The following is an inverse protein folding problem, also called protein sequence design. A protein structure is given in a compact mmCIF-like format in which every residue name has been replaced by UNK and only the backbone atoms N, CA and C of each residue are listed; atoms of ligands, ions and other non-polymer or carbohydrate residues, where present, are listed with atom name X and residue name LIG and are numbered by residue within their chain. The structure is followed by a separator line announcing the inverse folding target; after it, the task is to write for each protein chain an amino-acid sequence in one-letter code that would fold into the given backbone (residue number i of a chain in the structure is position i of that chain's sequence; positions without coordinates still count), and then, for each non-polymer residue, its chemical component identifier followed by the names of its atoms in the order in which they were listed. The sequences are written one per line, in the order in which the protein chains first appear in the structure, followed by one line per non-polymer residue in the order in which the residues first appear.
data_IF_966746435073
#
_entry.id   IF_966746435073
#
_cell.length_a   1.000
_cell.length_b   1.000
_cell.length_c   1.000
_cell.angle_alpha   90.00
_cell.angle_beta   90.00
_cell.angle_gamma   90.00
#
_symmetry.space_group_name_H-M   'P 1'
#
loop_
_entity.id
_entity.type
_entity.pdbx_description
1 polymer ?
#
# COMPACT_ATOMS: atom_id res chain seq x y z
N UNK A 1 17.95 23.16 -13.11
CA UNK A 1 18.19 22.61 -12.16
C UNK A 1 17.96 23.54 -10.72
N UNK A 2 18.97 24.58 -10.72
CA UNK A 2 19.37 25.77 -10.26
C UNK A 2 18.16 26.03 -9.38
N UNK A 3 17.59 26.85 -10.53
CA UNK A 3 16.20 27.40 -10.44
C UNK A 3 15.15 27.20 -9.29
N UNK A 4 14.69 25.50 -10.26
CA UNK A 4 14.15 24.60 -9.21
C UNK A 4 14.26 23.87 -7.84
N UNK A 5 15.57 23.81 -7.35
CA UNK A 5 16.24 23.35 -6.61
C UNK A 5 16.18 24.85 -5.45
N UNK A 6 16.10 26.28 -5.80
CA UNK A 6 16.07 27.19 -5.62
C UNK A 6 14.28 27.44 -4.62
N UNK A 7 13.99 26.68 -5.15
CA UNK A 7 12.20 26.60 -4.89
C UNK A 7 11.73 25.94 -4.22
N UNK A 8 12.94 24.54 -3.18
CA UNK A 8 11.72 24.11 -2.57
C UNK A 8 12.20 24.39 -1.27
N UNK A 9 11.71 23.88 -0.13
CA UNK A 9 11.55 24.30 1.46
C UNK A 9 12.62 23.36 2.19
N UNK A 10 12.87 22.07 2.03
CA UNK A 10 13.38 21.11 2.77
C UNK A 10 14.66 21.24 2.37
N UNK A 11 15.69 21.25 3.48
CA UNK A 11 17.11 21.31 3.17
C UNK A 11 17.67 19.87 2.41
N UNK A 12 17.52 18.84 3.13
CA UNK A 12 17.76 17.58 2.99
C UNK A 12 17.00 17.43 1.25
N UNK A 13 15.94 17.86 0.73
CA UNK A 13 15.81 17.17 -0.24
C UNK A 13 16.39 17.88 -1.53
N UNK A 14 16.92 19.00 -1.38
CA UNK A 14 17.65 20.50 -2.24
C UNK A 14 18.93 19.60 -2.24
N UNK A 15 19.90 19.06 -1.27
CA UNK A 15 21.06 18.14 -1.33
C UNK A 15 20.98 17.19 -2.27
N UNK A 16 19.66 16.00 -1.97
CA UNK A 16 20.25 14.88 -2.58
C UNK A 16 19.02 15.31 -4.38
N UNK A 17 18.63 15.98 -4.46
CA UNK A 17 17.99 16.46 -5.60
C UNK A 17 19.53 17.24 -6.69
N UNK A 18 20.23 17.98 -6.36
CA UNK A 18 21.87 18.20 -6.59
C UNK A 18 22.39 17.02 -7.25
N UNK A 19 22.19 15.52 -6.47
CA UNK A 19 22.65 14.32 -7.46
C UNK A 19 21.80 13.80 -7.88
N UNK A 20 20.29 14.07 -8.37
CA UNK A 20 20.17 13.54 -9.21
C UNK A 20 18.22 12.40 -8.53
N UNK A 21 18.73 12.64 -7.17
CA UNK A 21 17.78 11.62 -5.77
C UNK A 21 16.69 12.29 -5.17
N UNK A 22 15.51 12.38 -5.78
CA UNK A 22 14.66 12.65 -5.12
C UNK A 22 14.13 11.99 -3.46
N UNK A 23 13.31 12.84 -2.61
CA UNK A 23 12.63 11.71 -1.38
C UNK A 23 11.38 12.40 -1.35
N UNK A 24 10.35 11.83 -1.27
CA UNK A 24 8.79 11.62 -1.56
C UNK A 24 8.55 10.80 -0.01
N UNK A 25 7.98 11.97 0.73
CA UNK A 25 7.11 11.23 2.31
C UNK A 25 6.33 12.71 2.79
N UNK A 26 4.97 11.87 3.76
CA UNK A 26 3.80 12.75 3.77
C UNK A 26 4.57 14.02 4.91
N UNK A 27 5.18 13.86 4.91
CA UNK A 27 6.48 15.18 6.04
C UNK A 27 6.45 16.00 4.95
N UNK A 28 6.84 16.29 3.53
CA UNK A 28 6.66 17.33 3.01
C UNK A 28 5.96 17.95 2.86
N UNK A 29 6.02 19.27 2.56
CA UNK A 29 5.45 20.27 1.64
C UNK A 29 4.76 19.84 0.33
N UNK A 30 3.41 20.23 0.56
CA UNK A 30 2.78 19.57 -1.12
C UNK A 30 3.34 19.90 -2.45
N UNK A 31 4.16 21.35 -2.02
CA UNK A 31 4.55 21.89 -3.22
C UNK A 31 6.04 21.39 -3.76
N UNK A 32 6.68 20.86 -2.52
CA UNK A 32 7.71 20.01 -2.34
C UNK A 32 7.62 18.67 -3.19
N UNK A 33 6.61 17.74 -2.64
CA UNK A 33 6.28 16.56 -3.30
C UNK A 33 5.73 16.79 -4.96
N UNK A 34 5.11 17.88 -5.58
CA UNK A 34 4.64 17.84 -6.68
C UNK A 34 6.07 17.97 -7.50
N UNK A 35 6.57 19.34 -7.01
CA UNK A 35 8.11 19.18 -7.56
C UNK A 35 8.73 18.18 -8.06
N UNK A 36 9.25 16.86 -6.95
CA UNK A 36 9.56 16.05 -7.20
C UNK A 36 8.98 14.78 -7.91
N UNK A 37 8.02 14.77 -7.77
CA UNK A 37 6.81 14.28 -8.50
C UNK A 37 7.19 14.57 -10.45
N UNK A 38 7.05 16.05 -10.23
CA UNK A 38 7.47 16.29 -11.81
C UNK A 38 9.18 16.23 -12.45
N UNK A 39 9.57 16.18 -11.93
CA UNK A 39 11.05 16.00 -11.83
C UNK A 39 11.43 14.81 -11.87
N UNK A 40 10.45 13.27 -11.51
CA UNK A 40 11.06 12.15 -11.71
C UNK A 40 9.88 11.23 -13.21
N UNK A 41 8.92 11.98 -13.31
CA UNK A 41 8.10 12.04 -14.83
C UNK A 41 8.79 12.58 -15.78
N UNK A 42 9.15 13.60 -15.57
CA UNK A 42 9.89 14.15 -16.64
C UNK A 42 11.48 13.18 -16.88
N UNK A 43 11.63 12.60 -15.97
CA UNK A 43 12.81 11.91 -16.01
C UNK A 43 14.41 12.67 -16.08
N UNK A 44 14.27 14.21 -15.12
CA UNK A 44 15.06 15.03 -14.38
C UNK A 44 16.06 14.29 -13.33
N UNK A 45 15.48 13.53 -12.58
CA UNK A 45 16.19 12.74 -11.82
C UNK A 45 16.04 11.57 -12.00
N UNK A 46 16.90 10.25 -11.59
CA UNK A 46 16.88 9.40 -11.86
C UNK A 46 16.54 8.01 -10.89
N UNK A 47 16.22 8.49 -9.21
CA UNK A 47 16.42 7.84 -8.10
C UNK A 47 15.22 8.68 -7.29
N UNK A 48 13.93 8.03 -7.36
CA UNK A 48 13.12 8.45 -6.21
C UNK A 48 12.90 7.32 -4.76
N UNK A 49 13.35 8.23 -3.41
CA UNK A 49 12.99 7.19 -2.89
C UNK A 49 11.79 7.88 -1.89
N UNK A 50 10.75 6.79 -1.85
CA UNK A 50 9.35 7.10 -1.09
C UNK A 50 8.97 6.04 -0.04
N UNK A 51 8.29 6.71 0.63
CA UNK A 51 7.36 6.09 1.98
C UNK A 51 6.48 5.14 1.32
N UNK A 52 5.81 3.91 1.88
CA UNK A 52 5.16 3.28 1.53
C UNK A 52 3.55 4.14 1.06
N UNK A 53 3.45 5.02 2.06
CA UNK A 53 2.33 5.92 1.46
C UNK A 53 2.17 6.41 0.10
N UNK A 54 2.85 6.71 -0.89
CA UNK A 54 3.40 6.90 -2.02
C UNK A 54 2.54 5.51 -3.41
N UNK A 55 2.43 4.68 -2.97
CA UNK A 55 2.24 3.43 -3.07
C UNK A 55 0.99 3.57 -3.74
N UNK A 56 -0.11 3.82 -2.86
CA UNK A 56 -1.04 4.24 -3.19
C UNK A 56 -1.84 5.76 -3.59
N UNK A 57 -1.05 6.80 -3.57
CA UNK A 57 -1.26 8.36 -3.29
C UNK A 57 -0.80 8.87 -4.51
N UNK A 58 -0.09 8.16 -5.68
CA UNK A 58 0.52 8.82 -7.20
C UNK A 58 0.47 7.74 -8.04
N UNK A 59 0.22 8.29 -9.08
CA UNK A 59 0.02 7.33 -10.25
C UNK A 59 1.19 7.86 -11.35
N UNK A 60 2.48 7.55 -10.59
CA UNK A 60 3.97 7.62 -12.45
C UNK A 60 4.06 5.92 -11.91
N UNK A 61 4.32 5.80 -13.21
CA UNK A 61 5.30 4.30 -12.68
C UNK A 61 7.08 4.68 -13.24
N UNK A 62 7.71 3.52 -12.67
CA UNK A 62 8.85 3.27 -12.56
C UNK A 62 9.67 1.60 -13.66
N UNK A 63 10.91 2.24 -14.21
CA UNK A 63 11.14 0.89 -14.72
C UNK A 63 11.69 0.09 -13.83
N UNK A 64 12.15 0.15 -12.52
CA UNK A 64 12.50 -0.13 -11.58
C UNK A 64 12.05 0.03 -10.53
N UNK A 65 11.50 -0.47 -9.19
CA UNK A 65 11.17 -0.93 -8.22
C UNK A 65 11.88 -1.67 -7.18
N UNK A 66 12.44 -0.85 -5.96
CA UNK A 66 13.13 -1.74 -4.97
C UNK A 66 12.17 -1.19 -3.86
N UNK A 67 11.72 -2.40 -3.28
CA UNK A 67 11.14 -2.27 -1.87
C UNK A 67 12.14 -2.89 -0.95
N UNK A 68 13.02 -1.52 -0.06
CA UNK A 68 13.80 -1.91 0.79
C UNK A 68 13.35 -2.38 2.17
N UNK A 69 13.08 -3.68 2.08
CA UNK A 69 12.89 -4.21 3.24
C UNK A 69 10.86 -4.22 3.58
N UNK A 70 10.40 -5.35 4.37
CA UNK A 70 9.40 -5.47 4.45
C UNK A 70 8.24 -5.53 5.57
N UNK A 71 8.89 -4.89 6.52
CA UNK A 71 8.61 -4.30 7.66
C UNK A 71 8.79 -2.74 7.92
N UNK A 72 7.32 -2.68 9.28
CA UNK A 72 7.89 -1.55 9.92
C UNK A 72 7.01 -1.14 11.23
N UNK A 73 7.57 -0.44 11.87
CA UNK A 73 7.25 -0.13 13.19
C UNK A 73 5.61 0.25 13.36
N UNK A 74 4.86 -0.42 14.49
CA UNK A 74 4.10 -0.32 14.66
C UNK A 74 3.96 0.40 16.13
N UNK A 75 3.43 1.59 15.93
CA UNK A 75 3.38 2.62 17.60
C UNK A 75 2.67 1.52 18.56
N UNK A 76 1.21 1.18 18.35
CA UNK A 76 0.79 0.52 19.04
C UNK A 76 0.67 -0.59 19.95
N UNK A 77 1.23 -1.46 18.88
CA UNK A 77 1.56 -2.94 19.51
C UNK A 77 2.84 -2.62 19.85
N UNK A 78 4.07 -1.76 19.33
CA UNK A 78 5.64 -1.35 19.39
C UNK A 78 6.39 -2.27 19.51
N UNK A 79 6.33 -2.74 18.08
CA UNK A 79 7.02 -4.17 17.66
C UNK A 79 7.25 -3.68 15.97
N UNK A 80 8.10 -4.43 15.67
CA UNK A 80 8.20 -4.33 14.13
C UNK A 80 6.95 -5.20 13.61
N UNK A 81 6.25 -4.91 12.66
CA UNK A 81 5.19 -5.74 11.75
C UNK A 81 5.71 -5.98 10.47
N UNK A 82 5.25 -6.96 10.10
CA UNK A 82 5.33 -7.14 8.17
C UNK A 82 4.13 -6.10 7.85
N UNK A 83 4.55 -5.62 6.43
CA UNK A 83 3.72 -5.10 5.58
C UNK A 83 2.51 -5.70 5.16
N UNK A 84 1.15 -5.07 5.11
CA UNK A 84 0.43 -5.86 4.19
C UNK A 84 1.09 -6.86 2.86
N UNK A 85 0.34 -7.56 2.66
CA UNK A 85 0.59 -8.03 0.90
C UNK A 85 0.20 -7.48 -0.13
N UNK A 86 -0.96 -6.83 -0.13
CA UNK A 86 -1.55 -6.07 -0.60
C UNK A 86 -0.72 -4.85 -0.53
N UNK A 87 -0.04 -4.25 0.24
CA UNK A 87 0.78 -2.84 0.32
C UNK A 87 2.02 -3.15 -0.86
N UNK A 88 2.64 -4.37 -0.06
CA UNK A 88 4.03 -4.48 -1.40
C UNK A 88 3.32 -4.73 -2.95
N UNK A 89 2.34 -5.43 -3.03
CA UNK A 89 1.72 -5.31 -4.19
C UNK A 89 1.81 -4.28 -5.20
N UNK A 90 0.79 -3.47 -4.33
CA UNK A 90 0.83 -1.82 -5.04
C UNK A 90 2.24 -1.24 -5.02
N UNK A 91 2.99 -1.28 -4.57
CA UNK A 91 4.48 -0.90 -4.33
C UNK A 91 5.43 -1.84 -5.85
N UNK A 92 5.13 -3.09 -6.19
CA UNK A 92 5.21 -3.85 -7.28
C UNK A 92 4.72 -2.89 -8.47
N UNK A 93 3.71 -3.18 -8.04
CA UNK A 93 2.66 -2.34 -9.44
C UNK A 93 2.82 -1.41 -9.76
N UNK A 94 3.75 -0.52 -9.39
CA UNK A 94 4.60 1.01 -10.01
C UNK A 94 5.56 0.70 -10.98
N UNK A 95 5.94 -0.83 -10.76
CA UNK A 95 7.38 -1.73 -11.45
C UNK A 95 6.45 -1.53 -13.49
N UNK A 96 7.65 -1.19 -14.42
CA UNK A 96 7.15 -1.33 -15.90
C UNK A 96 6.46 0.08 -15.92
N UNK A 97 7.15 0.81 -17.07
CA UNK A 97 6.46 1.99 -17.76
C UNK A 97 5.38 1.54 -19.29
N UNK A 98 4.10 1.48 -18.93
CA UNK A 98 3.36 1.21 -20.51
C UNK A 98 3.71 2.40 -21.14
N UNK A 99 3.67 1.69 -22.51
CA UNK A 99 4.36 2.71 -23.74
C UNK A 99 6.11 2.76 -23.76
N UNK A 100 6.73 2.55 -22.73
CA UNK A 100 7.92 3.15 -22.40
C UNK A 100 9.19 1.97 -22.78
N UNK A 101 8.66 0.88 -21.78
CA UNK A 101 9.16 -0.49 -21.35
C UNK A 101 8.64 -1.37 -22.03
N UNK A 102 9.31 -2.71 -22.35
CA UNK A 102 8.46 -3.74 -22.44
C UNK A 102 8.67 -4.96 -21.63
N UNK A 103 9.79 -4.14 -20.55
CA UNK A 103 9.51 -5.08 -19.19
C UNK A 103 9.67 -4.36 -17.63
N UNK A 104 9.17 -4.43 -16.75
CA UNK A 104 9.00 -3.86 -15.24
C UNK A 104 9.62 -4.39 -14.28
N UNK A 105 10.95 -4.15 -13.85
CA UNK A 105 11.91 -4.64 -12.58
C UNK A 105 11.22 -4.38 -11.35
N UNK A 106 10.91 -5.56 -10.78
CA UNK A 106 11.04 -5.74 -8.98
C UNK A 106 11.63 -6.61 -8.05
N UNK A 107 12.34 -5.21 -7.62
CA UNK A 107 13.05 -6.29 -6.40
C UNK A 107 12.76 -6.34 -5.14
N UNK A 108 12.47 -6.97 -4.28
CA UNK A 108 11.62 -6.66 -3.01
C UNK A 108 13.02 -7.53 -1.92
N UNK A 109 13.60 -6.77 -1.15
CA UNK A 109 14.44 -6.92 -0.21
C UNK A 109 13.63 -7.34 1.09
N UNK A 110 13.81 -8.83 1.32
CA UNK A 110 13.17 -9.22 2.42
C UNK A 110 13.88 -10.08 3.26
N UNK A 111 13.74 -10.49 4.63
CA UNK A 111 14.41 -11.30 5.20
C UNK A 111 14.15 -13.19 4.86
N UNK A 112 15.52 -13.54 5.00
CA UNK A 112 15.89 -14.98 4.24
C UNK A 112 14.13 -15.90 4.63
N UNK A 113 13.93 -15.73 5.81
CA UNK A 113 12.82 -16.95 6.21
C UNK A 113 11.65 -16.73 5.84
N UNK A 114 11.35 -15.29 5.13
CA UNK A 114 10.02 -14.78 4.70
C UNK A 114 9.86 -14.99 3.24
N UNK A 115 11.03 -15.03 2.55
CA UNK A 115 11.44 -15.35 1.17
C UNK A 115 10.21 -15.63 0.48
N UNK A 116 10.07 -17.21 0.81
CA UNK A 116 8.94 -18.45 0.80
C UNK A 116 7.40 -18.04 0.66
N UNK A 117 7.14 -16.98 1.15
CA UNK A 117 6.32 -16.40 1.96
C UNK A 117 5.69 -15.26 0.64
N UNK A 118 6.68 -14.62 0.52
CA UNK A 118 6.53 -13.36 -0.37
C UNK A 118 6.61 -14.07 -1.77
N UNK A 119 7.14 -15.12 -2.22
CA UNK A 119 7.34 -15.42 -3.83
C UNK A 119 6.02 -16.41 -3.60
N UNK A 120 5.51 -16.95 -2.49
CA UNK A 120 4.07 -17.72 -2.78
C UNK A 120 3.31 -16.87 -3.42
N UNK A 121 2.87 -15.52 -2.88
CA UNK A 121 1.92 -14.95 -2.70
C UNK A 121 2.37 -13.45 -4.07
N UNK A 122 3.44 -13.62 -5.01
CA UNK A 122 3.78 -12.65 -6.16
C UNK A 122 3.28 -13.22 -6.97
N UNK A 123 3.18 -15.15 -7.18
CA UNK A 123 3.13 -15.57 -7.88
C UNK A 123 1.63 -16.64 -7.84
N UNK A 124 1.18 -16.81 -6.75
CA UNK A 124 0.02 -17.17 -6.63
C UNK A 124 -1.03 -15.89 -5.93
N UNK A 125 -2.75 -16.06 -6.56
CA UNK A 125 -3.18 -14.66 -6.12
C UNK A 125 -3.34 -15.04 -4.64
N UNK A 126 -3.45 -13.69 -3.78
CA UNK A 126 -3.42 -13.63 -2.67
C UNK A 126 -4.92 -14.04 -1.90
N UNK A 127 -5.33 -15.08 -0.90
CA UNK A 127 -6.27 -15.43 -0.64
C UNK A 127 -7.23 -14.45 0.63
N UNK A 128 -7.81 -13.64 -0.07
CA UNK A 128 -8.81 -12.56 0.35
C UNK A 128 -9.62 -13.66 1.52
N UNK A 129 -9.94 -13.09 2.75
CA UNK A 129 -10.80 -13.35 3.78
C UNK A 129 -11.48 -12.10 4.58
N UNK A 130 -12.58 -12.61 5.03
CA UNK A 130 -13.52 -11.38 5.44
C UNK A 130 -13.23 -11.44 6.91
N UNK A 131 -12.50 -10.07 7.42
CA UNK A 131 -12.01 -9.54 8.73
C UNK A 131 -13.56 -8.77 9.69
N UNK A 132 -14.95 -9.21 8.76
CA UNK A 132 -16.02 -8.98 9.30
C UNK A 132 -16.35 -8.82 10.76
N UNK A 133 -16.02 -10.79 11.43
CA UNK A 133 -16.25 -11.01 12.73
C UNK A 133 -15.94 -10.03 13.88
N UNK A 134 -14.55 -9.22 13.73
CA UNK A 134 -13.66 -8.10 14.36
C UNK A 134 -14.59 -7.31 14.54
N UNK A 135 -15.15 -6.63 13.78
CA UNK A 135 -16.42 -5.57 13.36
C UNK A 135 -17.73 -5.62 13.67
N UNK A 136 -18.62 -6.92 13.86
CA UNK A 136 -19.71 -7.62 13.42
C UNK A 136 -20.38 -6.32 14.39
N UNK A 137 -20.34 -6.42 15.68
CA UNK A 137 -20.80 -5.40 16.52
C UNK A 137 -21.33 -3.64 15.85
N UNK A 138 -20.30 -3.24 15.84
CA UNK A 138 -20.09 -1.99 15.30
C UNK A 138 -21.75 -2.26 13.66
N UNK A 139 -21.35 -2.75 12.81
CA UNK A 139 -21.98 -2.79 11.67
C UNK A 139 -23.53 -2.75 11.89
N UNK A 140 -23.83 -4.15 12.82
CA UNK A 140 -24.84 -4.48 13.05
C UNK A 140 -25.81 -3.49 13.61
N UNK A 141 -24.99 -2.55 14.46
CA UNK A 141 -25.70 -1.67 15.53
C UNK A 141 -26.24 -0.37 14.40
N UNK A 142 -25.18 -0.37 13.50
CA UNK A 142 -25.67 0.60 12.27
C UNK A 142 -26.37 0.70 11.52
N UNK A 143 -27.15 -1.05 11.51
CA UNK A 143 -28.15 -1.45 10.59
C UNK A 143 -29.35 -1.64 11.24
N UNK A 144 -29.29 -1.88 12.66
CA UNK A 144 -30.61 -1.63 13.25
C UNK A 144 -30.77 -0.11 13.67
N UNK A 145 -29.98 1.18 13.80
CA UNK A 145 -30.36 2.58 14.31
C UNK A 145 -30.90 2.80 12.46
N UNK A 146 -30.76 2.40 11.82
CA UNK A 146 -31.10 2.93 9.86
C UNK A 146 -32.36 2.11 9.78
N UNK A 147 -32.90 0.80 10.79
CA UNK A 147 -33.56 0.63 10.78
C UNK A 147 -34.19 -0.73 9.76
N UNK A 148 -32.94 -1.39 9.36
CA UNK A 148 -33.03 -2.20 7.95
C UNK A 148 -32.74 -3.46 8.88
N UNK A 149 -32.32 -3.91 9.94
CA UNK A 149 -32.63 -4.69 11.20
C UNK A 149 -33.63 -4.27 12.45
N UNK A 150 -34.61 -5.49 12.44
CA UNK A 150 -35.38 -5.00 13.20
C UNK A 150 -35.88 -6.32 14.23
N UNK A 151 -35.60 -7.19 13.76
CA UNK A 151 -35.61 -8.21 14.37
C UNK A 151 -34.22 -9.55 13.84
N UNK A 152 -33.92 -10.58 14.89
CA UNK A 152 -32.98 -11.44 15.22
C UNK A 152 -32.58 -11.92 13.44
N UNK A 153 -34.23 -12.23 12.43
CA UNK A 153 -34.12 -13.00 11.45
C UNK A 153 -33.59 -12.03 10.89
N UNK A 154 -33.82 -10.65 10.87
CA UNK A 154 -33.03 -9.68 9.68
C UNK A 154 -31.58 -9.94 9.90
N UNK A 155 -31.14 -9.82 10.70
CA UNK A 155 -29.88 -9.71 11.24
C UNK A 155 -29.08 -10.98 10.92
N UNK A 156 -29.83 -12.19 10.78
CA UNK A 156 -28.85 -13.29 10.26
C UNK A 156 -29.04 -13.12 8.61
N UNK A 157 -30.24 -12.58 8.21
CA UNK A 157 -30.39 -12.76 6.52
C UNK A 157 -29.59 -11.53 6.11
N UNK A 158 -29.16 -10.25 6.96
CA UNK A 158 -28.17 -9.69 6.79
C UNK A 158 -26.86 -9.86 6.57
N UNK A 159 -26.44 -10.91 7.39
CA UNK A 159 -25.16 -11.28 7.52
C UNK A 159 -25.14 -12.51 6.29
N UNK A 160 -26.09 -13.16 6.05
CA UNK A 160 -25.94 -14.07 4.58
C UNK A 160 -25.83 -13.63 3.37
N UNK A 161 -26.22 -12.48 3.08
CA UNK A 161 -25.05 -11.17 2.37
C UNK A 161 -24.49 -11.02 2.00
N UNK A 162 -23.22 -11.10 3.39
CA UNK A 162 -22.29 -10.72 3.82
C UNK A 162 -20.82 -11.55 2.68
N UNK A 163 -19.67 -10.77 2.37
CA UNK A 163 -18.77 -12.00 2.23
C UNK A 163 -18.38 -12.67 3.16
N UNK A 164 -18.00 -12.05 4.12
CA UNK A 164 -18.10 -12.98 5.50
C UNK A 164 -18.67 -14.74 5.25
N UNK A 165 -19.76 -14.57 5.12
CA UNK A 165 -20.98 -15.87 5.14
C UNK A 165 -20.51 -16.48 3.92
N UNK A 166 -20.14 -15.95 2.83
CA UNK A 166 -19.47 -16.93 1.80
C UNK A 166 -17.76 -17.66 1.70
N UNK A 167 -17.56 -16.90 2.72
CA UNK A 167 -16.49 -17.47 3.07
C UNK A 167 -16.45 -18.36 4.02
N UNK A 168 -16.74 -18.10 4.87
CA UNK A 168 -17.66 -19.26 6.13
C UNK A 168 -17.58 -20.71 5.69
N UNK A 169 -18.97 -21.16 4.47
CA UNK A 169 -18.85 -21.68 3.72
C UNK A 169 -18.00 -22.45 3.13
N UNK A 170 -16.94 -21.89 2.56
CA UNK A 170 -15.80 -22.49 2.15
C UNK A 170 -14.80 -22.71 2.42
N UNK A 171 -14.29 -22.53 4.06
CA UNK A 171 -13.21 -21.97 5.09
C UNK A 171 -14.50 -22.40 6.17
N UNK A 172 -14.37 -23.22 6.97
CA UNK A 172 -14.78 -22.58 8.16
C UNK A 172 -13.81 -22.48 9.30
N UNK A 173 -12.51 -23.27 9.00
CA UNK A 173 -11.58 -23.16 9.72
C UNK A 173 -11.37 -21.25 10.05
N UNK A 174 -11.80 -20.39 9.15
CA UNK A 174 -11.72 -18.98 9.98
C UNK A 174 -12.11 -18.79 11.24
N UNK A 175 -13.19 -19.04 11.76
CA UNK A 175 -13.46 -18.56 13.38
C UNK A 175 -12.66 -19.89 14.50
N UNK A 176 -12.07 -20.20 14.45
CA UNK A 176 -11.21 -21.22 15.14
C UNK A 176 -10.31 -20.39 14.98
#
# INVERSE_FOLDING_TARGET
MEQICGSVKESNLKLTLAFGIGIHHAGLTERDRKVVEELFVNQKIQVLIATSTLAWGVNFPAHLVVVKGTEYFDGKTRRYVDFPITDVLQMMGRAGRPQFDDQGVAVILVHDVKKHFYKKFLYEPFPVESNLLEVMADHLNAEVVSGTISSKQDAMDYITCTYFFRRLLRNPRIIV
#
